data_IF_556090949558
#
_entry.id   IF_556090949558
#
_cell.length_a   1.000
_cell.length_b   1.000
_cell.length_c   1.000
_cell.angle_alpha   90.00
_cell.angle_beta   90.00
_cell.angle_gamma   90.00
#
_symmetry.space_group_name_H-M   'P 1'
#
loop_
_entity.id
_entity.type
_entity.pdbx_description
1 polymer ?
#
# COMPACT_ATOMS: atom_id res chain seq x y z
N UNK A 1 12.25 -15.90 9.29
CA UNK A 1 11.08 -15.04 8.59
C UNK A 1 10.49 -14.47 9.63
N UNK A 2 10.63 -13.10 9.55
CA UNK A 2 10.54 -12.57 11.00
C UNK A 2 9.22 -11.85 11.53
N UNK A 3 8.59 -13.20 11.16
CA UNK A 3 6.62 -13.20 11.37
C UNK A 3 5.72 -11.59 10.54
N UNK A 4 6.58 -11.14 10.00
CA UNK A 4 5.80 -10.05 9.33
C UNK A 4 4.90 -10.82 7.74
N UNK A 5 4.13 -10.75 7.79
CA UNK A 5 2.91 -11.16 6.78
C UNK A 5 3.24 -10.10 6.06
N UNK A 6 3.73 -10.26 5.05
CA UNK A 6 4.11 -9.27 3.21
C UNK A 6 3.21 -10.04 2.16
N UNK A 7 2.32 -8.85 1.95
CA UNK A 7 1.46 -9.56 1.06
C UNK A 7 1.37 -8.38 -0.67
N UNK A 8 1.92 -9.20 -1.99
CA UNK A 8 2.46 -8.40 -3.01
C UNK A 8 1.04 -7.95 -3.06
N UNK A 9 0.93 -6.56 -3.42
CA UNK A 9 0.15 -5.61 -3.81
C UNK A 9 -0.57 -5.53 -5.04
N UNK A 10 -1.63 -5.95 -4.91
CA UNK A 10 -2.35 -6.20 -6.93
C UNK A 10 -2.24 -4.78 -7.43
N UNK A 11 -0.81 -4.56 -8.44
CA UNK A 11 -1.14 -3.37 -8.94
C UNK A 11 -1.81 -3.55 -10.01
N UNK A 12 -2.80 -4.94 -11.02
CA UNK A 12 -3.68 -4.81 -11.65
C UNK A 12 -5.11 -4.16 -11.11
N UNK A 13 -5.53 -2.73 -12.03
CA UNK A 13 -6.95 -2.41 -11.71
C UNK A 13 -7.25 -3.56 -13.31
N UNK A 14 -8.65 -4.10 -12.18
CA UNK A 14 -9.82 -4.66 -13.40
C UNK A 14 -10.94 -3.59 -13.04
N UNK A 15 -11.65 -2.84 -14.66
CA UNK A 15 -12.35 -2.06 -14.52
C UNK A 15 -14.25 -2.98 -14.35
N UNK A 16 -13.73 -3.96 -13.67
CA UNK A 16 -15.11 -4.33 -13.38
C UNK A 16 -16.02 -3.94 -11.77
N UNK A 17 -16.96 -3.42 -12.40
CA UNK A 17 -18.01 -2.69 -11.78
C UNK A 17 -18.50 -2.87 -10.36
N UNK A 18 -18.10 -1.70 -9.58
CA UNK A 18 -18.56 -1.93 -7.93
C UNK A 18 -17.27 -1.49 -7.18
N UNK A 19 -18.23 -0.52 -6.53
CA UNK A 19 -17.53 1.18 -5.47
C UNK A 19 -16.30 1.69 -6.14
N UNK A 20 -16.90 2.86 -6.65
CA UNK A 20 -16.10 3.94 -7.11
C UNK A 20 -14.80 4.53 -6.51
N UNK A 21 -14.74 4.58 -4.96
CA UNK A 21 -13.52 5.28 -4.10
C UNK A 21 -12.86 4.22 -3.87
N UNK A 22 -12.83 3.15 -3.69
CA UNK A 22 -11.62 1.88 -3.78
C UNK A 22 -11.08 1.84 -4.90
N UNK A 23 -11.33 2.35 -6.30
CA UNK A 23 -10.97 2.22 -7.31
C UNK A 23 -10.20 3.65 -7.44
N UNK A 24 -10.29 4.50 -6.76
CA UNK A 24 -9.79 5.92 -6.52
C UNK A 24 -8.50 5.74 -6.53
N UNK A 25 -8.59 5.41 -4.81
CA UNK A 25 -7.20 5.06 -3.87
C UNK A 25 -5.94 4.07 -4.49
N UNK A 26 -6.89 3.43 -5.28
CA UNK A 26 -5.89 2.48 -5.90
C UNK A 26 -5.23 3.10 -7.03
N UNK A 27 -6.17 3.76 -8.17
CA UNK A 27 -5.74 4.69 -8.75
C UNK A 27 -4.59 5.50 -8.72
N UNK A 28 -4.54 6.40 -7.62
CA UNK A 28 -3.78 7.57 -7.16
C UNK A 28 -2.56 6.87 -6.67
N UNK A 29 -2.77 5.42 -5.96
CA UNK A 29 -1.62 5.31 -5.16
C UNK A 29 -0.37 4.42 -6.65
N UNK A 30 -1.40 4.19 -8.13
CA UNK A 30 -0.29 3.35 -8.83
C UNK A 30 -0.13 4.62 -10.25
N UNK A 31 -0.73 5.76 -9.73
CA UNK A 31 -0.35 6.67 -10.34
C UNK A 31 1.56 7.46 -9.72
N UNK A 32 1.30 7.34 -8.20
CA UNK A 32 2.23 7.42 -7.30
C UNK A 32 3.59 6.65 -7.61
N UNK A 33 2.84 5.26 -7.78
CA UNK A 33 3.83 4.26 -8.15
C UNK A 33 4.34 4.82 -9.66
N UNK A 34 3.94 4.79 -10.13
CA UNK A 34 4.39 5.36 -11.97
C UNK A 34 5.72 5.90 -12.29
N UNK A 35 5.67 6.67 -11.10
CA UNK A 35 6.87 7.58 -10.69
C UNK A 35 7.76 7.27 -10.82
N UNK A 36 7.91 5.85 -10.33
CA UNK A 36 9.20 4.73 -9.46
C UNK A 36 9.24 4.10 -10.87
N UNK A 37 10.40 4.50 -11.65
CA UNK A 37 10.65 3.98 -12.95
C UNK A 37 11.19 2.86 -12.80
N UNK A 38 12.28 2.24 -11.46
CA UNK A 38 12.75 1.24 -11.28
C UNK A 38 12.21 -0.45 -11.82
N UNK A 39 12.82 -1.36 -12.76
CA UNK A 39 11.92 -2.83 -12.96
C UNK A 39 11.97 -3.34 -11.56
N UNK A 40 13.19 -3.35 -10.82
CA UNK A 40 13.19 -3.94 -9.34
C UNK A 40 11.92 -3.68 -8.15
N UNK A 41 11.77 -2.26 -8.83
CA UNK A 41 10.64 -2.04 -7.53
C UNK A 41 9.09 -2.40 -7.42
N UNK A 42 8.80 -3.10 -6.16
CA UNK A 42 7.82 -3.83 -5.78
C UNK A 42 6.76 -3.54 -4.72
N UNK A 43 5.65 -3.29 -4.66
CA UNK A 43 4.37 -2.71 -3.77
C UNK A 43 4.32 -3.78 -3.05
N UNK A 44 4.56 -3.53 -1.51
CA UNK A 44 3.99 -4.72 -0.53
C UNK A 44 2.56 -4.43 0.07
N UNK A 45 1.67 -4.86 0.65
CA UNK A 45 0.90 -4.56 1.76
C UNK A 45 1.38 -5.18 3.45
N UNK A 46 1.73 -4.44 4.32
CA UNK A 46 2.12 -4.59 5.45
C UNK A 46 0.95 -4.35 6.45
N UNK A 47 0.45 -5.86 7.01
CA UNK A 47 -1.19 -5.77 8.16
C UNK A 47 0.20 -5.54 9.81
N UNK A 48 -0.02 -4.52 9.68
CA UNK A 48 0.66 -4.13 11.30
C UNK A 48 -0.76 -3.77 12.64
N UNK A 49 -0.12 -4.41 13.74
CA UNK A 49 -1.04 -4.28 14.85
C UNK A 49 -1.31 -2.49 14.99
N UNK A 50 -2.38 -2.37 15.87
CA UNK A 50 -2.69 -1.45 16.68
C UNK A 50 -1.64 -0.77 17.18
N UNK A 51 -0.79 -1.66 18.22
CA UNK A 51 0.81 -1.14 18.65
C UNK A 51 1.64 -0.50 17.90
N UNK A 52 1.47 -1.22 17.20
CA UNK A 52 2.84 -1.38 16.61
C UNK A 52 2.42 0.84 15.49
N UNK A 53 1.19 0.70 14.67
CA UNK A 53 0.95 1.67 14.01
C UNK A 53 0.92 2.85 15.25
N UNK A 54 0.47 2.32 16.64
CA UNK A 54 0.54 3.52 17.55
C UNK A 54 1.82 3.88 18.40
N UNK A 55 3.05 3.59 17.59
CA UNK A 55 4.20 3.42 17.99
C UNK A 55 4.95 4.51 16.94
N UNK A 56 4.34 3.83 16.06
CA UNK A 56 5.19 4.70 14.08
C UNK A 56 4.31 6.42 14.50
N UNK A 57 3.06 6.52 14.92
CA UNK A 57 2.42 7.62 15.06
C UNK A 57 3.31 8.87 16.11
N UNK A 58 3.70 8.12 17.22
CA UNK A 58 4.42 8.56 18.51
C UNK A 58 5.51 9.29 17.76
N UNK A 59 6.27 8.95 16.78
CA UNK A 59 7.48 9.67 16.13
C UNK A 59 7.00 11.12 15.27
N UNK A 60 5.89 11.48 14.97
CA UNK A 60 5.48 12.27 14.13
C UNK A 60 4.93 13.40 14.97
N UNK A 61 4.79 13.53 16.43
CA UNK A 61 5.49 14.95 16.99
C UNK A 61 6.54 15.77 17.12
N UNK A 62 6.86 16.68 15.78
CA UNK A 62 8.04 17.62 15.90
C UNK A 62 7.13 18.88 15.37
#
# INVERSE_FOLDING_TARGET
>A
TNGLKMQKFPLCIKESGGLYERGKDKAKFLEELSHYSDPDYSAYTLKLSGEVINKIRSFNRA
#
